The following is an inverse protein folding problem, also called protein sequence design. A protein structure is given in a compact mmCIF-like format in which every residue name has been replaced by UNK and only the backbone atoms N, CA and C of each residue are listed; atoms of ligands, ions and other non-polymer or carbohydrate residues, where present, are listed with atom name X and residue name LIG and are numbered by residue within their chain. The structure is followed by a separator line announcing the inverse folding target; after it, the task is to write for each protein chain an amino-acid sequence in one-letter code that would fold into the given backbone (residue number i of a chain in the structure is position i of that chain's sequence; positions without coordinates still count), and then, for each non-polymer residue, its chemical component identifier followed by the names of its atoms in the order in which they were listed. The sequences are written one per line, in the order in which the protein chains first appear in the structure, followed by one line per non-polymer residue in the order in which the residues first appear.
data_IF_589388280232
#
_entry.id   IF_589388280232
#
_cell.length_a   1.000
_cell.length_b   1.000
_cell.length_c   1.000
_cell.angle_alpha   90.00
_cell.angle_beta   90.00
_cell.angle_gamma   90.00
#
_symmetry.space_group_name_H-M   'P 1'
#
loop_
_entity.id
_entity.type
_entity.pdbx_description
1 polymer ?
#
# COMPACT_ATOMS: atom_id res chain seq x y z
N UNK A 1 9.75 -16.20 19.53
CA UNK A 1 9.63 -16.08 18.24
C UNK A 1 8.63 -17.27 17.68
N UNK A 2 7.79 -16.93 17.63
CA UNK A 2 6.47 -17.79 16.79
C UNK A 2 7.55 -18.96 16.06
N UNK A 3 6.66 -19.70 16.30
CA UNK A 3 7.42 -21.36 15.51
C UNK A 3 6.95 -20.82 14.31
N UNK A 4 7.60 -21.12 13.18
CA UNK A 4 7.38 -20.68 11.55
C UNK A 4 7.00 -22.59 11.13
N UNK A 5 7.29 -23.43 11.72
CA UNK A 5 7.21 -24.93 12.00
C UNK A 5 5.91 -25.13 11.04
N UNK A 6 4.86 -24.59 11.02
CA UNK A 6 3.81 -24.42 10.45
C UNK A 6 3.29 -23.92 9.44
N UNK A 7 3.92 -22.88 9.15
CA UNK A 7 4.47 -22.09 7.59
C UNK A 7 4.38 -23.51 6.47
N UNK A 8 3.59 -23.34 5.65
CA UNK A 8 3.96 -24.25 4.40
C UNK A 8 4.32 -23.43 3.30
N UNK A 9 3.49 -22.75 3.20
CA UNK A 9 3.84 -21.57 1.79
C UNK A 9 3.83 -20.13 2.63
N UNK A 10 4.75 -19.57 1.57
CA UNK A 10 5.33 -18.33 1.47
C UNK A 10 5.19 -17.48 -0.19
N UNK A 11 3.91 -16.48 -0.15
CA UNK A 11 4.20 -16.05 -1.52
C UNK A 11 5.09 -15.34 -1.31
N UNK A 12 5.98 -14.98 -2.30
CA UNK A 12 7.17 -14.16 -2.57
C UNK A 12 6.80 -12.53 -3.17
N UNK A 13 7.72 -11.82 -2.39
CA UNK A 13 7.43 -10.52 -2.98
C UNK A 13 7.76 -10.22 -4.16
N UNK A 14 6.47 -9.83 -4.81
CA UNK A 14 6.50 -9.58 -6.72
C UNK A 14 6.54 -8.23 -7.40
N UNK A 15 7.76 -7.78 -7.92
CA UNK A 15 8.08 -6.33 -8.35
C UNK A 15 7.27 -4.94 -7.73
N UNK A 16 7.14 -4.12 -8.49
CA UNK A 16 5.88 -2.97 -8.15
C UNK A 16 4.98 -3.39 -7.96
N UNK A 17 4.38 -2.90 -6.88
CA UNK A 17 2.56 -3.11 -6.95
C UNK A 17 1.96 -4.86 -7.63
N UNK A 18 2.28 -5.72 -7.84
CA UNK A 18 1.86 -6.87 -8.01
C UNK A 18 2.03 -7.84 -7.04
N UNK A 19 2.45 -7.97 -6.01
CA UNK A 19 2.13 -8.38 -4.58
C UNK A 19 1.56 -7.24 -3.32
N UNK A 20 0.44 -6.84 -4.20
CA UNK A 20 0.02 -5.81 -2.70
C UNK A 20 -0.68 -6.48 -1.77
N UNK A 21 -1.34 -5.17 -1.06
CA UNK A 21 -1.99 -5.65 0.57
C UNK A 21 -3.15 -6.59 -0.04
N UNK A 22 -3.67 -6.45 -0.97
CA UNK A 22 -4.90 -7.57 -1.65
C UNK A 22 -4.77 -8.69 -1.78
N UNK A 23 -3.49 -9.23 -2.25
CA UNK A 23 -2.68 -10.51 -2.76
C UNK A 23 -1.91 -11.11 -1.09
N UNK A 24 -1.34 -10.08 -0.89
CA UNK A 24 -0.78 -10.56 0.30
C UNK A 24 -1.95 -11.02 1.64
N UNK A 25 -2.87 -10.35 1.68
CA UNK A 25 -4.28 -10.61 2.29
C UNK A 25 -4.89 -11.67 1.76
N UNK A 26 -5.63 -12.28 0.99
CA UNK A 26 -5.53 -13.09 0.25
C UNK A 26 -5.08 -14.64 0.38
N UNK A 27 -3.70 -14.75 0.13
CA UNK A 27 -2.94 -15.76 0.63
C UNK A 27 -3.18 -15.84 1.94
N UNK A 28 -2.61 -15.27 2.93
CA UNK A 28 -2.70 -15.32 4.77
C UNK A 28 -3.94 -15.54 4.94
N UNK A 29 -5.58 -15.35 4.69
CA UNK A 29 -6.50 -15.65 5.21
C UNK A 29 -6.47 -17.20 4.45
N UNK A 30 -5.74 -18.04 2.83
CA UNK A 30 -6.29 -19.10 2.63
C UNK A 30 -6.11 -19.88 3.70
N UNK A 31 -5.13 -20.49 4.29
CA UNK A 31 -4.87 -21.01 5.32
C UNK A 31 -3.99 -20.37 6.63
N UNK A 32 -4.74 -19.63 7.70
CA UNK A 32 -4.08 -18.68 8.45
C UNK A 32 -3.30 -20.04 9.40
N UNK A 33 -2.14 -19.25 9.46
CA UNK A 33 -1.36 -20.24 10.01
C UNK A 33 -0.44 -21.09 9.52
N UNK A 34 -0.60 -21.47 8.43
CA UNK A 34 0.05 -22.58 7.14
C UNK A 34 0.28 -21.99 6.58
N UNK A 35 -0.22 -20.49 5.51
CA UNK A 35 -0.01 -19.55 4.43
C UNK A 35 0.60 -18.57 4.76
N UNK A 36 1.46 -18.08 4.41
CA UNK A 36 1.92 -16.15 4.92
C UNK A 36 2.10 -15.40 2.90
N UNK A 37 1.34 -14.19 3.73
CA UNK A 37 1.95 -13.73 2.19
C UNK A 37 2.35 -12.39 2.12
N UNK A 38 3.40 -11.81 1.45
CA UNK A 38 3.88 -11.19 1.69
C UNK A 38 3.79 -9.76 0.64
N UNK A 39 4.27 -8.07 1.23
CA UNK A 39 3.87 -7.48 0.54
C UNK A 39 5.17 -6.69 -0.15
N UNK A 40 5.15 -6.42 -1.34
CA UNK A 40 6.73 -6.11 -2.57
C UNK A 40 6.36 -4.93 -1.77
N UNK A 41 7.94 -3.94 -1.15
CA UNK A 41 8.75 -2.77 -1.17
C UNK A 41 8.97 -2.13 -1.88
N UNK A 42 9.21 -2.48 -3.52
CA UNK A 42 9.76 -1.87 -4.48
C UNK A 42 8.79 -0.71 -4.89
N UNK A 43 9.71 0.41 -5.09
CA UNK A 43 8.67 1.81 -5.47
C UNK A 43 7.70 2.23 -4.63
N UNK A 44 7.20 2.32 -3.14
CA UNK A 44 5.95 2.60 -2.74
C UNK A 44 5.66 4.21 -2.56
N UNK A 45 7.11 4.72 -2.97
CA UNK A 45 6.75 6.05 -2.29
C UNK A 45 5.93 6.54 -4.25
N UNK A 46 6.27 6.52 -5.56
CA UNK A 46 5.92 6.17 -7.16
C UNK A 46 4.53 5.46 -6.66
N UNK A 47 4.47 4.39 -6.58
CA UNK A 47 2.89 3.51 -6.24
C UNK A 47 2.03 4.56 -5.38
N UNK A 48 2.38 4.83 -4.04
CA UNK A 48 1.23 5.97 -3.04
C UNK A 48 1.05 7.32 -3.96
N UNK A 49 2.04 7.83 -4.36
CA UNK A 49 1.91 9.11 -5.04
C UNK A 49 1.01 9.15 -5.99
N UNK A 50 1.05 8.27 -6.89
CA UNK A 50 0.01 7.93 -8.42
C UNK A 50 -0.74 7.26 -7.76
N UNK A 51 -1.26 6.52 -6.80
CA UNK A 51 -2.50 6.03 -6.04
C UNK A 51 -3.17 7.44 -5.82
N UNK A 52 -2.46 8.26 -4.97
CA UNK A 52 -3.62 9.04 -4.47
C UNK A 52 -4.06 10.22 -5.64
N UNK A 53 -2.94 10.76 -6.57
CA UNK A 53 -3.29 11.29 -8.25
C UNK A 53 -4.22 10.62 -8.93
N UNK A 54 -4.37 9.24 -8.77
CA UNK A 54 -5.39 8.47 -9.43
C UNK A 54 -6.82 8.71 -8.74
N UNK A 55 -6.84 9.27 -7.27
CA UNK A 55 -8.01 9.43 -6.36
C UNK A 55 -8.07 8.86 -5.34
N UNK A 56 -7.36 7.84 -5.41
CA UNK A 56 -7.52 6.73 -4.41
C UNK A 56 -8.47 6.06 -4.53
N UNK A 57 -8.99 5.27 -5.14
CA UNK A 57 -9.82 5.19 -5.32
C UNK A 57 -10.78 3.85 -4.40
N UNK A 58 -9.89 3.29 -3.69
CA UNK A 58 -10.47 2.50 -2.73
C UNK A 58 -10.36 3.03 -1.44
N UNK A 59 -10.03 4.19 -1.32
CA UNK A 59 -9.53 5.38 0.08
C UNK A 59 -8.89 4.62 0.99
N UNK A 60 -8.03 3.43 0.35
CA UNK A 60 -7.25 2.86 1.61
C UNK A 60 -6.16 3.42 1.87
N UNK A 61 -5.39 4.01 0.76
CA UNK A 61 -4.01 5.03 1.08
C UNK A 61 -4.42 6.29 1.79
N UNK A 62 -5.19 7.06 1.79
CA UNK A 62 -5.44 7.98 2.50
C UNK A 62 -6.25 7.57 4.13
N UNK A 63 -6.93 6.57 4.50
CA UNK A 63 -6.72 5.78 5.34
C UNK A 63 -6.01 5.38 6.50
N UNK A 64 -4.72 4.92 5.48
CA UNK A 64 -3.49 4.62 6.13
C UNK A 64 -2.56 5.32 6.45
N UNK A 65 -2.63 6.99 5.67
CA UNK A 65 -1.85 8.09 6.18
C UNK A 65 -2.64 8.46 6.98
N UNK A 66 -4.13 8.70 7.06
CA UNK A 66 -4.33 9.50 8.47
C UNK A 66 -4.61 8.10 9.90
N UNK A 67 -4.01 7.20 9.57
CA UNK A 67 -4.16 6.47 10.64
C UNK A 67 -2.84 6.59 11.27
N UNK A 68 -1.48 6.73 10.45
CA UNK A 68 -0.15 6.94 10.58
C UNK A 68 -0.10 8.29 11.48
N UNK A 69 -0.79 9.38 10.70
CA UNK A 69 -0.48 10.68 11.50
C UNK A 69 -1.50 10.39 12.86
N UNK A 70 -2.37 9.80 13.05
CA UNK A 70 -2.85 9.40 14.64
C UNK A 70 -2.56 8.90 15.56
N UNK A 71 -1.85 7.57 14.87
CA UNK A 71 -1.12 6.83 15.66
C UNK A 71 0.23 7.22 16.33
N UNK A 72 0.97 7.81 15.51
CA UNK A 72 2.19 8.51 16.02
C UNK A 72 2.49 10.34 16.09
N UNK A 73 1.14 10.67 16.01
CA UNK A 73 1.12 12.32 16.50
C UNK A 73 1.89 12.94 15.20
N UNK A 74 1.92 12.53 14.22
CA UNK A 74 2.78 13.20 13.02
C UNK A 74 1.60 13.66 12.32
N UNK A 75 2.63 14.51 11.29
CA UNK A 75 1.83 14.89 10.01
C UNK A 75 1.89 14.62 8.53
N UNK A 76 3.11 13.39 8.78
CA UNK A 76 3.59 13.61 7.47
C UNK A 76 2.57 12.72 6.38
N UNK A 77 1.69 11.83 7.31
CA UNK A 77 0.43 11.73 6.24
C UNK A 77 -0.83 12.75 5.38
N UNK A 78 -0.79 13.64 5.97
CA UNK A 78 -1.42 15.07 5.88
C UNK A 78 -0.56 15.58 4.71
N UNK A 79 1.29 15.81 4.92
CA UNK A 79 1.80 16.44 3.91
C UNK A 79 1.45 15.49 2.42
N UNK A 80 1.62 14.29 2.53
CA UNK A 80 1.65 13.30 1.51
C UNK A 80 0.47 13.70 1.05
N UNK A 81 -0.68 13.83 1.36
CA UNK A 81 -1.93 13.91 0.97
C UNK A 81 -1.98 15.49 -0.11
N UNK A 82 -1.84 16.41 0.83
CA UNK A 82 -1.50 17.99 0.33
C UNK A 82 -1.18 17.71 -0.78
N UNK A 83 0.21 17.05 -1.13
CA UNK A 83 1.01 16.93 -2.33
C UNK A 83 0.94 16.52 -3.45
N UNK A 84 -0.42 15.54 -3.01
CA UNK A 84 -0.52 14.18 -4.20
C UNK A 84 -1.69 14.03 -4.44
N UNK A 85 -2.83 14.06 -3.30
CA UNK A 85 -4.05 13.62 -3.70
C UNK A 85 -4.89 14.39 -4.64
N UNK A 86 -5.34 13.62 -5.50
CA UNK A 86 -6.38 14.56 -6.35
C UNK A 86 -7.95 13.83 -6.23
N UNK A 87 -8.73 14.81 -5.87
CA UNK A 87 -10.32 14.26 -5.81
C UNK A 87 -10.85 13.72 -7.41
N UNK A 88 -11.04 12.61 -7.05
CA UNK A 88 -11.77 12.31 -8.66
C UNK A 88 -10.61 11.71 -9.54
N UNK A 89 -9.61 11.94 -9.25
CA UNK A 89 -7.98 12.18 -10.00
C UNK A 89 -7.75 12.76 -11.03
N UNK A 90 -6.48 12.43 -11.47
CA UNK A 90 -5.91 13.08 -12.35
C UNK A 90 -6.28 12.65 -13.93
N UNK A 91 -6.37 13.73 -14.79
CA UNK A 91 -7.17 13.41 -16.16
C UNK A 91 -6.46 12.38 -16.25
N UNK A 92 -6.80 11.86 -17.73
CA UNK A 92 -6.04 10.22 -18.35
C UNK A 92 -4.66 11.12 -18.78
N UNK A 93 -4.87 11.93 -19.64
CA UNK A 93 -4.01 12.85 -20.79
C UNK A 93 -3.04 13.34 -19.20
N UNK A 94 -3.04 13.74 -18.95
CA UNK A 94 -2.53 14.84 -17.20
C UNK A 94 -1.08 13.57 -17.08
N UNK A 95 0.11 14.20 -16.77
CA UNK A 95 1.75 13.45 -16.19
C UNK A 95 1.28 13.26 -14.80
N UNK A 96 1.73 12.07 -14.48
CA UNK A 96 1.61 12.19 -12.97
C UNK A 96 2.90 13.34 -12.80
N UNK A 97 2.71 13.55 -11.43
CA UNK A 97 3.65 14.59 -10.75
C UNK A 97 4.78 13.71 -9.97
N UNK A 98 5.67 13.78 -10.19
CA UNK A 98 7.28 12.81 -9.81
C UNK A 98 6.71 12.93 -8.26
N UNK A 99 7.12 11.42 -7.93
CA UNK A 99 7.45 10.73 -7.03
C UNK A 99 8.93 11.64 -5.69
N UNK A 100 9.05 11.75 -4.45
CA UNK A 100 10.00 12.52 -3.72
C UNK A 100 11.40 11.69 -4.61
#
# INVERSE_FOLDING_TARGET
MTDLKPIKLIQGGMGVHVSNWRLAKAVAMARPGVTVGTISGTALDVVYARLLQLGDPGGHARRALQALDTMYGVSIGRTVMERYFIPGGKAPEDRFRSAP
#
